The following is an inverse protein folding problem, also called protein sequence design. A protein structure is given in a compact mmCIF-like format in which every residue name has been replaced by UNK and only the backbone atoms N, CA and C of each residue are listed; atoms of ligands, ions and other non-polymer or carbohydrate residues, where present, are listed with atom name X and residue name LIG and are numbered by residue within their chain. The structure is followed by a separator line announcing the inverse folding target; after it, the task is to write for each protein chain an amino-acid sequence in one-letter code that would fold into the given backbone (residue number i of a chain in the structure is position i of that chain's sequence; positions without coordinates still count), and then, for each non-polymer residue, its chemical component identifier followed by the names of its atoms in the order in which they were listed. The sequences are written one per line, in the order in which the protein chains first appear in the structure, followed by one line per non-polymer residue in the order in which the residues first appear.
data_IF_759340089954
#
_entry.id   IF_759340089954
#
_cell.length_a   1.000
_cell.length_b   1.000
_cell.length_c   1.000
_cell.angle_alpha   90.00
_cell.angle_beta   90.00
_cell.angle_gamma   90.00
#
_symmetry.space_group_name_H-M   'P 1'
#
loop_
_entity.id
_entity.type
_entity.pdbx_description
1 polymer ?
#
# COMPACT_ATOMS: atom_id res chain seq x y z
N UNK A 1 40.39 16.82 31.30
CA UNK A 1 41.26 15.19 31.67
C UNK A 1 39.79 13.92 32.26
N UNK A 2 39.65 12.96 31.95
CA UNK A 2 39.12 12.72 33.32
C UNK A 2 39.48 11.72 34.29
N UNK A 3 38.67 11.79 35.68
CA UNK A 3 39.54 11.38 36.87
C UNK A 3 39.15 10.04 36.94
N UNK A 4 40.01 9.68 37.30
CA UNK A 4 40.47 7.96 37.43
C UNK A 4 39.62 7.11 38.97
N UNK A 5 39.16 6.47 38.97
CA UNK A 5 38.20 6.04 39.90
C UNK A 5 38.94 4.87 40.51
N UNK A 6 39.50 4.50 41.51
CA UNK A 6 40.71 3.42 42.20
C UNK A 6 39.85 3.01 43.62
N UNK A 7 38.48 3.57 44.21
CA UNK A 7 37.71 2.98 45.59
C UNK A 7 36.89 1.92 44.87
N UNK A 8 37.29 1.66 43.69
CA UNK A 8 36.25 -0.10 43.32
C UNK A 8 36.87 -1.09 44.36
N UNK A 9 35.54 -2.24 44.05
CA UNK A 9 35.97 -3.36 45.36
C UNK A 9 35.55 -4.35 44.71
N UNK A 10 36.06 -5.69 44.49
CA UNK A 10 35.98 -6.71 43.81
C UNK A 10 36.77 -8.11 45.01
N UNK A 11 34.89 -8.97 44.58
CA UNK A 11 35.17 -10.24 44.93
C UNK A 11 34.97 -11.29 43.82
N UNK A 12 35.51 -12.57 44.25
CA UNK A 12 35.85 -13.65 43.20
C UNK A 12 35.13 -15.11 43.49
N UNK A 13 34.73 -15.96 43.01
CA UNK A 13 34.08 -16.99 43.22
C UNK A 13 35.26 -17.62 42.36
N UNK A 14 35.41 -19.05 42.11
CA UNK A 14 35.97 -20.05 41.04
C UNK A 14 35.75 -19.84 39.68
N UNK A 15 34.33 -19.44 39.45
CA UNK A 15 33.53 -18.96 38.23
C UNK A 15 32.92 -17.80 37.72
N UNK A 16 33.07 -16.88 38.67
CA UNK A 16 32.47 -15.79 38.65
C UNK A 16 33.38 -14.18 39.09
N UNK A 17 32.86 -13.12 38.68
CA UNK A 17 34.15 -12.08 39.64
C UNK A 17 33.08 -10.67 39.28
N UNK A 18 32.85 -10.30 41.09
CA UNK A 18 32.14 -9.47 41.23
C UNK A 18 32.97 -8.32 41.31
N UNK A 19 32.55 -6.94 40.14
CA UNK A 19 33.25 -5.76 40.71
C UNK A 19 32.02 -4.77 41.05
N UNK A 20 32.49 -3.94 42.12
CA UNK A 20 31.49 -3.02 42.49
C UNK A 20 32.53 -1.61 42.57
N UNK A 21 31.90 -0.39 41.66
CA UNK A 21 32.34 0.51 40.95
C UNK A 21 31.55 1.78 41.46
N UNK A 22 31.99 2.78 42.66
CA UNK A 22 30.43 3.93 43.19
C UNK A 22 30.77 4.88 42.13
N UNK A 23 29.60 5.35 41.87
CA UNK A 23 28.68 6.36 40.56
C UNK A 23 29.35 8.20 41.33
N UNK A 24 30.09 8.15 42.69
CA UNK A 24 30.04 9.50 43.33
C UNK A 24 29.07 10.67 42.77
N UNK A 25 27.53 9.95 43.44
CA UNK A 25 27.03 11.48 43.30
C UNK A 25 26.72 11.40 41.68
N UNK A 26 26.79 11.04 40.37
CA UNK A 26 27.05 11.06 39.13
C UNK A 26 25.53 10.12 38.67
N UNK A 27 24.50 10.62 37.46
CA UNK A 27 23.39 9.80 37.11
C UNK A 27 24.19 8.43 36.79
N UNK A 28 23.04 7.82 36.77
CA UNK A 28 23.25 6.24 35.78
C UNK A 28 23.35 6.90 34.13
N UNK A 29 22.16 7.99 34.01
CA UNK A 29 21.65 7.99 32.31
C UNK A 29 23.06 8.62 31.23
N UNK A 30 24.56 8.85 32.12
CA UNK A 30 25.25 9.04 31.22
C UNK A 30 26.45 8.07 31.41
N UNK A 31 26.36 7.12 32.11
CA UNK A 31 27.32 6.25 32.28
C UNK A 31 27.28 5.36 30.78
N UNK A 32 28.72 5.03 30.34
CA UNK A 32 28.85 4.17 29.50
C UNK A 32 29.46 2.73 29.99
N UNK A 33 29.59 1.57 29.51
CA UNK A 33 30.05 0.34 29.98
C UNK A 33 30.49 0.24 28.80
N UNK A 34 31.60 -0.32 28.59
CA UNK A 34 32.52 -1.24 27.56
C UNK A 34 32.81 -2.06 28.24
N UNK A 35 32.94 -3.76 27.96
CA UNK A 35 33.25 -4.86 28.29
C UNK A 35 33.33 -5.69 27.37
N UNK A 36 34.71 -6.15 27.38
CA UNK A 36 35.29 -7.43 26.33
C UNK A 36 36.32 -8.35 27.34
N UNK A 37 36.50 -9.01 26.53
CA UNK A 37 37.27 -10.54 26.98
C UNK A 37 38.48 -10.22 27.97
N UNK A 38 39.62 -9.04 27.90
CA UNK A 38 40.49 -8.68 28.23
C UNK A 38 40.07 -7.09 29.36
N UNK A 39 39.12 -6.84 28.79
CA UNK A 39 39.20 -5.27 28.97
C UNK A 39 37.76 -4.62 29.58
N UNK A 40 38.03 -4.05 30.84
CA UNK A 40 36.46 -3.67 31.12
C UNK A 40 36.98 -1.99 31.20
N UNK A 41 35.77 -1.02 30.98
CA UNK A 41 36.20 0.31 30.63
C UNK A 41 34.80 0.84 30.96
N UNK A 42 34.37 2.40 32.32
CA UNK A 42 33.17 2.87 32.57
C UNK A 42 33.43 4.38 32.43
N UNK A 43 32.83 4.67 31.80
CA UNK A 43 33.29 5.77 31.63
C UNK A 43 31.63 6.91 32.33
N UNK A 44 31.84 7.56 33.34
CA UNK A 44 30.60 8.78 33.83
C UNK A 44 31.09 9.67 34.20
N UNK A 45 31.02 10.80 33.16
CA UNK A 45 31.84 12.00 33.23
C UNK A 45 31.32 12.54 34.44
N UNK A 46 32.76 12.97 35.96
CA UNK A 46 33.67 13.03 34.89
C UNK A 46 34.73 11.97 35.25
N UNK A 47 34.11 11.01 35.73
CA UNK A 47 35.37 9.88 36.41
C UNK A 47 35.53 8.85 34.95
N UNK A 48 36.48 8.24 35.31
CA UNK A 48 36.34 6.93 34.52
C UNK A 48 36.76 5.82 35.25
N UNK A 49 36.43 4.44 34.78
CA UNK A 49 37.37 3.42 35.30
C UNK A 49 37.41 2.52 34.26
N UNK A 50 38.91 1.83 34.33
CA UNK A 50 39.55 1.34 33.47
C UNK A 50 40.33 0.10 34.15
N UNK A 51 40.11 -1.22 33.60
CA UNK A 51 41.01 -2.39 34.20
C UNK A 51 41.14 -3.41 33.62
N UNK A 52 42.05 -3.82 33.19
CA UNK A 52 42.68 -4.97 32.09
C UNK A 52 42.83 -5.94 33.18
N UNK A 53 41.65 -6.98 32.28
CA UNK A 53 41.50 -8.15 33.65
C UNK A 53 42.97 -9.64 33.26
N UNK A 54 42.71 -10.28 34.42
CA UNK A 54 44.32 -11.12 34.19
C UNK A 54 43.90 -12.02 33.41
N UNK A 55 42.74 -12.54 33.12
CA UNK A 55 42.12 -13.47 32.29
C UNK A 55 40.83 -13.39 31.67
N UNK A 56 40.78 -14.18 30.26
CA UNK A 56 39.61 -14.06 29.74
C UNK A 56 38.48 -14.08 30.35
N UNK A 57 37.34 -12.89 30.20
CA UNK A 57 35.93 -12.96 30.43
C UNK A 57 34.58 -13.67 29.44
N UNK A 58 33.64 -13.86 29.56
CA UNK A 58 32.65 -14.47 28.85
C UNK A 58 31.75 -13.09 28.57
N UNK A 59 31.97 -12.16 27.27
CA UNK A 59 30.82 -11.37 27.08
C UNK A 59 29.39 -11.26 27.27
N UNK A 60 29.15 -12.63 26.84
CA UNK A 60 27.76 -12.71 26.08
C UNK A 60 26.91 -13.00 28.00
N UNK A 61 27.57 -14.02 28.88
CA UNK A 61 27.22 -14.07 30.09
C UNK A 61 27.28 -13.05 31.33
N UNK A 62 28.39 -12.31 30.97
CA UNK A 62 28.68 -10.90 31.92
C UNK A 62 27.68 -9.95 31.98
N UNK A 63 27.13 -9.45 32.94
CA UNK A 63 25.91 -8.61 33.16
C UNK A 63 26.63 -7.21 34.24
N UNK A 64 26.44 -5.79 33.79
CA UNK A 64 26.67 -4.79 34.41
C UNK A 64 25.59 -4.20 34.97
N UNK A 65 24.96 -3.83 35.88
CA UNK A 65 23.88 -3.44 36.76
C UNK A 65 24.32 -2.07 37.24
N UNK A 66 23.61 -0.81 37.15
CA UNK A 66 23.71 0.43 37.07
C UNK A 66 22.51 0.36 37.93
N UNK A 67 22.57 1.22 39.72
CA UNK A 67 21.72 1.60 40.66
C UNK A 67 22.41 1.59 41.87
N UNK A 68 21.72 2.71 42.84
CA UNK A 68 21.31 3.03 44.36
C UNK A 68 23.17 3.39 44.08
N UNK A 69 23.41 4.54 42.93
CA UNK A 69 24.67 5.14 43.03
C UNK A 69 26.31 3.78 42.82
N UNK A 70 25.73 2.89 42.72
CA UNK A 70 27.33 2.09 42.41
C UNK A 70 26.61 1.07 40.98
N UNK A 71 28.03 0.88 40.17
CA UNK A 71 27.72 -0.41 39.36
C UNK A 71 28.20 -1.44 39.55
N UNK A 72 27.57 -2.11 39.97
CA UNK A 72 27.98 -3.53 39.90
C UNK A 72 28.12 -4.93 38.80
N UNK A 73 29.01 -5.14 38.88
CA UNK A 73 29.96 -6.25 37.57
C UNK A 73 29.71 -7.39 37.93
N UNK A 74 28.78 -8.64 37.01
CA UNK A 74 29.03 -9.64 37.60
C UNK A 74 29.78 -10.60 36.44
N UNK A 75 30.77 -10.85 36.26
CA UNK A 75 31.65 -11.05 35.22
C UNK A 75 31.72 -12.44 35.29
N UNK A 76 31.91 -13.01 34.25
CA UNK A 76 32.12 -14.69 34.15
C UNK A 76 33.32 -14.93 33.71
N UNK A 77 34.15 -15.75 34.08
CA UNK A 77 35.75 -16.66 33.40
C UNK A 77 35.42 -17.28 32.80
N UNK A 78 36.24 -17.56 31.66
CA UNK A 78 36.44 -18.23 30.80
C UNK A 78 36.44 -19.69 31.17
N UNK A 79 37.74 -19.60 32.20
CA UNK A 79 38.62 -20.74 32.52
C UNK A 79 38.37 -20.63 34.25
N UNK A 80 37.69 -21.52 34.91
CA UNK A 80 37.52 -21.73 36.14
C UNK A 80 39.25 -21.33 36.90
N UNK A 81 38.98 -20.23 37.59
CA UNK A 81 40.74 -20.08 38.24
C UNK A 81 40.57 -19.13 39.28
N UNK A 82 41.41 -19.02 40.37
CA UNK A 82 40.64 -18.41 41.59
C UNK A 82 41.91 -17.12 40.86
N UNK A 83 41.77 -15.82 40.66
CA UNK A 83 42.73 -14.62 40.61
C UNK A 83 43.50 -14.33 41.91
N UNK A 84 44.38 -14.22 41.99
CA UNK A 84 45.67 -13.52 42.75
C UNK A 84 45.42 -11.97 42.72
N UNK A 85 45.21 -11.38 41.05
CA UNK A 85 45.15 -9.83 41.17
C UNK A 85 43.95 -9.74 39.83
N UNK A 86 43.35 -8.87 40.28
CA UNK A 86 42.35 -8.29 39.57
C UNK A 86 42.80 -7.97 37.71
N UNK A 87 43.67 -7.47 37.73
CA UNK A 87 44.62 -6.93 37.22
C UNK A 87 45.71 -7.53 36.48
N UNK A 88 46.10 -7.62 34.80
CA UNK A 88 47.30 -8.63 34.62
C UNK A 88 48.61 -7.86 35.23
N UNK A 89 49.48 -8.13 35.97
CA UNK A 89 50.74 -8.12 36.38
C UNK A 89 51.33 -7.49 35.21
N UNK A 90 52.13 -6.58 35.09
CA UNK A 90 53.42 -6.23 34.31
C UNK A 90 52.92 -6.15 33.05
N UNK A 91 51.71 -5.60 32.54
CA UNK A 91 51.43 -4.99 31.07
C UNK A 91 52.26 -3.87 30.90
N UNK A 92 52.62 -3.91 29.46
CA UNK A 92 53.39 -2.42 28.62
C UNK A 92 53.01 -1.61 28.62
N UNK A 93 52.93 -0.53 28.61
CA UNK A 93 52.29 0.85 27.74
C UNK A 93 51.56 0.07 26.56
N UNK A 94 52.31 -0.32 25.71
CA UNK A 94 51.97 -0.75 24.21
C UNK A 94 50.85 -1.60 24.58
N UNK A 95 51.23 -2.70 25.21
CA UNK A 95 50.07 -3.95 25.64
C UNK A 95 48.92 -3.46 25.67
N UNK A 96 48.68 -2.14 27.22
CA UNK A 96 47.81 -1.74 26.88
C UNK A 96 46.89 -0.78 26.26
N UNK A 97 47.53 -0.07 25.31
CA UNK A 97 46.92 0.36 24.01
C UNK A 97 46.81 -0.32 22.96
N UNK A 98 47.00 -1.79 22.59
CA UNK A 98 46.62 -2.53 21.98
C UNK A 98 45.48 -3.23 22.28
N UNK A 99 45.37 -3.81 23.43
CA UNK A 99 44.36 -4.22 24.51
C UNK A 99 43.05 -3.24 24.01
N UNK A 100 43.29 -1.88 24.36
CA UNK A 100 42.35 -0.71 24.09
C UNK A 100 41.48 -0.78 22.81
N UNK A 101 42.38 -0.65 21.52
CA UNK A 101 42.76 -0.34 20.66
C UNK A 101 41.42 -1.89 19.64
N UNK A 102 42.03 -3.08 20.58
CA UNK A 102 41.48 -4.07 19.84
C UNK A 102 39.94 -4.61 20.84
N UNK A 103 40.08 -3.92 21.93
CA UNK A 103 38.33 -3.60 22.42
C UNK A 103 37.46 -3.16 21.99
N UNK A 104 37.89 -1.69 21.57
CA UNK A 104 36.85 -0.74 20.93
C UNK A 104 36.69 -1.18 18.86
N UNK A 105 38.17 -2.00 18.37
CA UNK A 105 37.69 -2.54 16.99
C UNK A 105 36.36 -3.83 17.45
N UNK A 106 36.74 -4.50 18.53
CA UNK A 106 35.97 -5.79 18.40
C UNK A 106 34.32 -5.13 18.57
N UNK A 107 34.45 -3.87 19.46
CA UNK A 107 33.01 -3.44 19.80
C UNK A 107 32.41 -2.68 18.09
N UNK A 108 32.91 -2.03 17.41
CA UNK A 108 32.21 -1.55 16.68
C UNK A 108 32.31 -2.43 15.59
N UNK A 109 33.01 -3.77 15.03
CA UNK A 109 33.08 -4.52 14.19
C UNK A 109 31.69 -5.34 14.49
N UNK A 110 31.47 -5.93 15.98
CA UNK A 110 29.54 -6.48 16.31
C UNK A 110 29.07 -5.61 16.26
N UNK A 111 28.99 -4.17 16.43
CA UNK A 111 27.50 -3.11 15.97
C UNK A 111 27.54 -3.32 15.01
N UNK A 112 28.65 -3.31 13.27
CA UNK A 112 28.37 -3.05 12.34
C UNK A 112 27.67 -4.54 11.91
N UNK A 113 27.97 -5.60 12.51
CA UNK A 113 27.29 -6.83 12.03
C UNK A 113 25.94 -7.01 12.79
N UNK A 114 25.63 -5.95 13.63
CA UNK A 114 24.08 -6.26 13.65
C UNK A 114 23.30 -5.05 13.53
N UNK A 115 23.89 -4.33 12.82
CA UNK A 115 23.31 -3.41 11.83
C UNK A 115 23.00 -3.99 10.57
N UNK A 116 24.11 -4.67 10.10
CA UNK A 116 23.62 -5.65 9.11
C UNK A 116 23.04 -6.58 9.00
N UNK A 117 22.71 -7.01 9.92
CA UNK A 117 21.88 -8.40 10.30
C UNK A 117 20.57 -8.00 10.60
N UNK A 118 20.63 -6.52 10.81
CA UNK A 118 18.85 -5.94 11.04
C UNK A 118 18.60 -5.81 9.97
N UNK A 119 18.93 -5.18 8.73
CA UNK A 119 18.72 -4.48 7.47
C UNK A 119 18.53 -5.63 6.79
N UNK A 120 19.59 -7.04 6.61
CA UNK A 120 18.71 -7.85 5.75
C UNK A 120 17.36 -8.66 6.44
N UNK A 121 17.72 -8.63 8.06
CA UNK A 121 16.05 -9.14 8.55
C UNK A 121 14.81 -8.54 7.94
N UNK A 122 15.46 -6.93 7.61
CA UNK A 122 14.12 -5.69 7.39
C UNK A 122 14.05 -6.27 5.68
N UNK A 123 14.50 -6.83 4.98
CA UNK A 123 14.81 -6.82 3.74
C UNK A 123 13.84 -7.99 3.55
N UNK A 124 14.27 -8.79 4.55
CA UNK A 124 13.13 -10.12 4.08
C UNK A 124 11.94 -10.10 4.01
N UNK A 125 11.66 -9.20 5.67
CA UNK A 125 10.14 -9.25 5.78
C UNK A 125 9.61 -8.32 5.36
N UNK A 126 10.14 -7.42 4.39
CA UNK A 126 9.60 -6.34 2.71
C UNK A 126 9.63 -7.63 2.17
N UNK A 127 9.81 -8.35 1.64
CA UNK A 127 9.93 -8.88 0.41
C UNK A 127 8.96 -10.22 1.06
N UNK A 128 8.90 -10.49 2.28
CA UNK A 128 7.39 -11.82 2.28
C UNK A 128 6.39 -11.21 1.97
N UNK A 129 6.44 -9.56 2.60
CA UNK A 129 5.21 -8.76 2.70
C UNK A 129 4.43 -8.70 1.65
N UNK A 130 5.55 -8.50 0.57
CA UNK A 130 5.03 -8.19 -0.95
C UNK A 130 4.88 -9.46 -1.69
N UNK A 131 5.59 -10.80 -1.43
CA UNK A 131 5.06 -12.10 -2.02
C UNK A 131 3.80 -12.02 -1.36
N UNK A 132 3.28 -12.09 -0.01
CA UNK A 132 2.25 -12.53 0.22
C UNK A 132 1.03 -11.47 -0.35
N UNK A 133 1.24 -10.16 -0.57
CA UNK A 133 0.06 -9.05 -0.90
C UNK A 133 -0.11 -9.83 -2.74
N UNK A 134 1.16 -9.88 -3.15
CA UNK A 134 0.93 -10.76 -4.79
C UNK A 134 0.12 -11.38 -4.53
N UNK A 135 0.37 -12.78 -4.07
CA UNK A 135 -0.68 -13.69 -3.95
C UNK A 135 -1.58 -13.58 -3.47
N UNK A 136 -2.68 -12.87 -2.56
CA UNK A 136 -3.90 -11.84 -2.64
C UNK A 136 -4.25 -11.95 -3.77
N UNK A 137 -3.57 -10.83 -4.41
CA UNK A 137 -4.22 -10.21 -5.47
C UNK A 137 -4.23 -11.00 -6.60
N UNK A 138 -3.57 -11.81 -7.17
CA UNK A 138 -3.04 -12.61 -7.99
C UNK A 138 -4.62 -13.80 -8.10
N UNK A 139 -4.92 -14.39 -6.46
CA UNK A 139 -5.83 -14.93 -6.01
C UNK A 139 -7.55 -14.07 -6.71
N UNK A 140 -7.56 -12.67 -5.68
CA UNK A 140 -8.58 -11.98 -6.15
C UNK A 140 -9.03 -11.53 -7.92
N UNK A 141 -7.97 -11.30 -8.41
CA UNK A 141 -7.81 -11.54 -10.12
C UNK A 141 -8.47 -12.91 -10.83
N UNK A 142 -8.02 -13.92 -10.43
CA UNK A 142 -8.16 -15.00 -10.90
C UNK A 142 -9.99 -15.00 -10.44
N UNK A 143 -10.46 -14.90 -9.55
CA UNK A 143 -11.58 -15.13 -8.75
C UNK A 143 -12.73 -13.93 -10.07
N UNK A 144 -12.08 -12.70 -9.97
CA UNK A 144 -12.85 -11.96 -10.90
C UNK A 144 -12.79 -12.29 -12.21
N UNK A 145 -11.75 -13.33 -12.99
CA UNK A 145 -11.94 -13.73 -14.21
C UNK A 145 -12.47 -14.73 -14.39
N UNK A 146 -13.08 -15.48 -13.38
CA UNK A 146 -13.89 -17.10 -13.26
C UNK A 146 -15.59 -16.13 -13.11
N UNK A 147 -15.66 -14.93 -13.05
CA UNK A 147 -16.63 -14.81 -12.78
C UNK A 147 -17.60 -14.13 -13.74
N UNK A 148 -16.06 -13.42 -14.53
CA UNK A 148 -16.86 -12.68 -15.77
C UNK A 148 -16.61 -13.41 -17.16
N UNK A 149 -15.85 -14.30 -16.75
CA UNK A 149 -16.42 -15.93 -17.85
C UNK A 149 -17.58 -16.35 -17.75
N UNK A 150 -18.15 -16.82 -16.31
CA UNK A 150 -18.91 -17.38 -16.31
C UNK A 150 -20.59 -16.31 -16.74
N UNK A 151 -20.29 -14.80 -16.75
CA UNK A 151 -21.26 -13.98 -16.96
C UNK A 151 -21.52 -13.93 -18.65
N UNK A 152 -19.98 -14.19 -19.18
CA UNK A 152 -20.01 -14.25 -20.72
C UNK A 152 -20.66 -15.38 -21.36
N UNK A 153 -20.36 -16.48 -20.80
CA UNK A 153 -21.19 -17.54 -20.90
C UNK A 153 -22.39 -17.51 -21.26
N UNK A 154 -23.06 -16.88 -19.70
CA UNK A 154 -24.67 -17.31 -19.18
C UNK A 154 -25.00 -16.35 -20.54
N UNK A 155 -24.72 -14.76 -20.91
CA UNK A 155 -25.01 -14.09 -22.16
C UNK A 155 -24.59 -14.94 -23.51
N UNK A 156 -24.02 -15.73 -23.64
CA UNK A 156 -24.09 -15.93 -24.58
C UNK A 156 -25.22 -16.86 -24.98
N UNK A 157 -25.17 -18.05 -23.81
CA UNK A 157 -26.31 -19.09 -24.01
C UNK A 157 -27.40 -18.02 -24.03
N UNK A 158 -27.96 -16.80 -23.53
CA UNK A 158 -29.37 -16.58 -23.38
C UNK A 158 -29.40 -15.63 -24.83
N UNK A 159 -28.28 -14.93 -25.33
CA UNK A 159 -28.46 -14.94 -26.63
C UNK A 159 -28.80 -15.90 -27.94
N UNK A 160 -27.93 -17.29 -27.53
CA UNK A 160 -28.59 -18.15 -28.49
C UNK A 160 -30.23 -18.78 -28.37
N UNK A 161 -30.45 -18.54 -27.17
CA UNK A 161 -32.00 -19.17 -26.73
C UNK A 161 -32.80 -18.03 -27.13
N UNK A 162 -32.21 -17.36 -27.29
CA UNK A 162 -33.59 -16.15 -27.81
C UNK A 162 -33.27 -15.96 -29.52
N UNK A 163 -32.23 -16.31 -29.76
CA UNK A 163 -31.96 -16.51 -31.58
C UNK A 163 -32.68 -17.90 -32.04
N UNK A 164 -32.99 -18.88 -30.77
CA UNK A 164 -33.54 -19.95 -31.45
C UNK A 164 -34.95 -19.61 -30.67
N UNK A 165 -35.83 -18.99 -29.94
CA UNK A 165 -36.92 -18.43 -29.55
C UNK A 165 -37.67 -17.66 -31.01
N UNK A 166 -36.81 -16.31 -31.73
CA UNK A 166 -37.03 -15.92 -32.61
C UNK A 166 -37.55 -17.05 -34.06
N UNK A 167 -36.67 -17.90 -34.43
CA UNK A 167 -37.02 -18.74 -35.45
C UNK A 167 -37.75 -19.57 -34.94
N UNK A 168 -37.97 -20.47 -34.04
CA UNK A 168 -39.56 -20.51 -33.52
C UNK A 168 -41.01 -20.37 -33.93
N UNK A 169 -40.55 -19.18 -33.21
CA UNK A 169 -41.60 -17.79 -33.61
C UNK A 169 -42.32 -17.76 -35.00
N UNK A 170 -41.13 -17.43 -35.64
CA UNK A 170 -41.12 -17.09 -37.64
C UNK A 170 -41.75 -18.17 -38.02
N UNK A 171 -41.28 -19.68 -37.55
CA UNK A 171 -41.60 -20.76 -38.28
C UNK A 171 -43.22 -20.82 -37.68
N UNK A 172 -43.82 -20.30 -36.76
CA UNK A 172 -45.00 -20.78 -36.19
C UNK A 172 -45.73 -19.60 -36.80
N UNK A 173 -45.48 -18.20 -36.86
CA UNK A 173 -45.84 -17.48 -37.76
C UNK A 173 -46.04 -17.65 -39.27
N UNK A 174 -45.14 -18.85 -39.63
CA UNK A 174 -45.14 -18.87 -41.60
C UNK A 174 -46.30 -20.27 -41.80
N UNK A 175 -46.39 -20.65 -40.39
CA UNK A 175 -47.24 -22.14 -40.54
C UNK A 175 -48.85 -21.72 -40.29
N UNK A 176 -48.89 -20.70 -39.46
CA UNK A 176 -50.68 -20.20 -39.17
C UNK A 176 -50.94 -19.26 -40.61
N UNK A 177 -50.03 -18.32 -40.88
CA UNK A 177 -50.05 -17.55 -42.43
C UNK A 177 -50.77 -18.69 -43.10
N UNK A 178 -49.58 -19.74 -43.71
CA UNK A 178 -50.46 -20.89 -44.66
C UNK A 178 -51.21 -21.30 -44.48
N UNK A 179 -51.61 -21.75 -43.18
CA UNK A 179 -53.15 -22.51 -42.80
C UNK A 179 -54.49 -21.43 -42.79
N UNK A 180 -53.96 -20.23 -42.59
CA UNK A 180 -55.18 -19.09 -42.58
C UNK A 180 -55.03 -18.77 -44.89
N UNK A 181 -54.00 -19.16 -44.53
CA UNK A 181 -54.36 -18.82 -46.57
C UNK A 181 -55.04 -20.15 -47.04
N UNK A 182 -55.10 -21.39 -46.77
CA UNK A 182 -55.61 -22.34 -46.93
C UNK A 182 -57.06 -22.39 -46.14
N UNK A 183 -57.45 -21.63 -45.27
CA UNK A 183 -58.73 -21.78 -44.72
C UNK A 183 -59.64 -20.36 -45.69
N UNK A 184 -58.77 -19.45 -45.89
CA UNK A 184 -58.79 -18.30 -47.12
C UNK A 184 -59.43 -19.02 -48.66
N UNK A 185 -58.87 -19.78 -48.98
CA UNK A 185 -58.98 -20.78 -50.70
C UNK A 185 -59.92 -21.82 -50.45
N UNK A 186 -60.13 -22.19 -48.89
CA UNK A 186 -61.43 -23.23 -48.76
C UNK A 186 -62.70 -22.47 -48.59
N UNK A 187 -62.98 -20.65 -48.04
CA UNK A 187 -63.96 -20.29 -47.90
C UNK A 187 -64.33 -19.80 -49.48
N UNK A 188 -63.20 -19.13 -50.33
CA UNK A 188 -63.55 -18.76 -51.38
C UNK A 188 -64.39 -19.65 -52.23
N UNK A 189 -64.10 -21.33 -52.06
CA UNK A 189 -64.84 -22.08 -52.87
C UNK A 189 -66.07 -22.70 -52.41
N UNK A 190 -66.48 -22.02 -51.30
CA UNK A 190 -68.11 -21.91 -50.59
C UNK A 190 -68.96 -20.81 -50.69
N UNK A 191 -68.47 -19.82 -51.18
CA UNK A 191 -69.13 -18.54 -51.49
C UNK A 191 -69.47 -18.72 -53.03
N UNK A 192 -69.47 -19.82 -53.39
CA UNK A 192 -69.67 -19.72 -54.80
C UNK A 192 -71.57 -20.29 -55.29
N UNK A 193 -71.98 -20.62 -54.35
CA UNK A 193 -73.70 -21.21 -54.11
C UNK A 193 -74.46 -20.01 -53.48
N UNK A 194 -74.15 -18.89 -53.09
CA UNK A 194 -75.43 -18.30 -53.07
C UNK A 194 -75.54 -16.75 -53.92
N UNK A 195 -75.79 -16.28 -54.75
CA UNK A 195 -76.50 -15.56 -55.74
C UNK A 195 -78.25 -15.52 -56.36
N UNK A 196 -78.51 -14.14 -56.23
CA UNK A 196 -80.27 -14.03 -56.31
C UNK A 196 -81.06 -13.87 -55.37
N UNK A 197 -81.82 -12.30 -55.26
CA UNK A 197 -81.57 -11.44 -56.20
C UNK A 197 -82.13 -10.41 -55.03
N UNK A 198 -81.73 -9.16 -55.76
CA UNK A 198 -82.09 -7.21 -55.33
C UNK A 198 -83.15 -7.10 -56.20
N UNK A 199 -84.11 -6.34 -55.37
CA UNK A 199 -83.86 -4.83 -56.25
C UNK A 199 -83.82 -3.23 -55.39
N UNK A 200 -82.81 -2.89 -55.44
CA UNK A 200 -82.83 -1.57 -55.53
C UNK A 200 -84.07 0.12 -55.31
N UNK A 201 -83.02 1.28 -54.59
CA UNK A 201 -83.44 2.47 -55.66
C UNK A 201 -84.01 3.33 -54.84
N UNK A 202 -83.24 4.70 -55.31
CA UNK A 202 -83.20 6.17 -54.74
C UNK A 202 -82.95 6.58 -53.21
N UNK A 203 -82.42 7.85 -53.29
CA UNK A 203 -81.94 8.68 -53.91
C UNK A 203 -81.42 10.15 -52.98
N UNK A 204 -80.21 10.73 -53.87
CA UNK A 204 -79.36 11.84 -54.16
C UNK A 204 -79.31 12.74 -53.23
N UNK A 205 -78.44 13.37 -52.39
CA UNK A 205 -77.88 14.83 -52.50
C UNK A 205 -78.24 15.63 -51.84
N UNK A 206 -77.63 16.28 -50.64
CA UNK A 206 -76.27 17.20 -50.93
C UNK A 206 -75.78 18.23 -49.55
N UNK A 207 -74.55 18.10 -49.98
CA UNK A 207 -73.65 19.09 -49.19
C UNK A 207 -73.95 19.68 -47.50
N UNK A 208 -72.75 19.48 -47.08
CA UNK A 208 -72.04 20.73 -46.56
C UNK A 208 -71.80 21.20 -45.08
N UNK A 209 -70.12 20.82 -44.99
CA UNK A 209 -69.80 22.05 -43.82
C UNK A 209 -69.38 21.57 -42.44
N UNK A 210 -68.46 21.17 -42.60
CA UNK A 210 -67.20 21.09 -41.15
C UNK A 210 -67.48 22.33 -40.21
N UNK A 211 -67.61 21.51 -38.57
CA UNK A 211 -67.55 22.03 -37.82
C UNK A 211 -66.31 20.99 -36.55
N UNK A 212 -64.94 21.78 -36.52
CA UNK A 212 -64.00 20.65 -35.70
C UNK A 212 -64.34 21.18 -34.41
N UNK A 213 -64.51 20.21 -33.18
CA UNK A 213 -64.52 20.53 -32.02
C UNK A 213 -63.56 21.39 -31.59
N UNK A 214 -63.37 21.84 -31.16
CA UNK A 214 -62.45 22.83 -30.39
C UNK A 214 -62.67 23.03 -28.74
N UNK A 215 -61.85 22.02 -28.63
CA UNK A 215 -61.74 22.14 -27.47
C UNK A 215 -60.97 23.58 -26.38
N UNK A 216 -62.00 24.23 -25.69
CA UNK A 216 -61.44 25.56 -25.48
C UNK A 216 -60.67 25.01 -24.14
N UNK A 217 -58.91 24.33 -23.99
CA UNK A 217 -58.14 24.33 -23.32
C UNK A 217 -57.57 25.58 -22.72
N UNK A 218 -57.82 25.93 -21.41
CA UNK A 218 -57.77 27.19 -21.19
C UNK A 218 -56.01 27.19 -21.06
N UNK A 219 -55.88 28.01 -21.09
CA UNK A 219 -54.18 28.32 -21.86
C UNK A 219 -53.93 29.28 -20.47
N UNK A 220 -53.33 28.45 -19.67
CA UNK A 220 -52.40 28.55 -18.76
C UNK A 220 -50.91 29.91 -19.80
N UNK A 221 -50.63 30.92 -18.69
CA UNK A 221 -49.47 31.11 -19.47
C UNK A 221 -48.20 30.53 -19.29
N UNK A 222 -47.20 30.43 -20.20
CA UNK A 222 -46.30 29.29 -20.56
C UNK A 222 -45.71 29.63 -18.98
N UNK A 223 -45.28 28.20 -18.28
CA UNK A 223 -44.38 28.05 -17.20
C UNK A 223 -43.07 28.68 -17.69
N UNK A 224 -42.35 29.25 -16.82
CA UNK A 224 -41.03 29.66 -16.66
C UNK A 224 -40.05 28.86 -16.90
N UNK A 225 -39.50 29.09 -17.99
CA UNK A 225 -38.32 28.48 -18.30
C UNK A 225 -36.88 28.21 -17.06
N UNK A 226 -36.48 27.20 -16.73
CA UNK A 226 -35.83 27.01 -15.29
C UNK A 226 -34.23 26.96 -15.91
N UNK A 227 -33.70 28.36 -15.56
CA UNK A 227 -32.39 28.23 -15.40
C UNK A 227 -31.83 27.14 -14.80
N UNK A 228 -30.75 26.47 -15.31
CA UNK A 228 -29.58 25.20 -14.59
C UNK A 228 -28.26 26.59 -14.19
N UNK A 229 -28.41 26.71 -13.03
CA UNK A 229 -26.94 27.29 -13.22
C UNK A 229 -25.72 25.82 -12.60
N UNK A 230 -25.02 25.69 -13.47
CA UNK A 230 -24.00 24.79 -13.22
C UNK A 230 -22.79 25.29 -12.78
N UNK A 231 -22.80 24.33 -11.31
CA UNK A 231 -21.88 24.86 -10.05
C UNK A 231 -20.63 23.92 -10.45
N UNK A 232 -19.49 23.93 -10.55
CA UNK A 232 -18.40 22.99 -10.70
C UNK A 232 -17.97 23.58 -9.31
N UNK A 233 -17.28 22.48 -8.63
CA UNK A 233 -16.57 22.93 -7.37
C UNK A 233 -15.12 22.55 -8.27
N UNK A 234 -14.27 23.25 -7.52
CA UNK A 234 -12.70 22.80 -7.72
C UNK A 234 -12.40 21.29 -7.17
N UNK A 235 -12.13 20.76 -7.36
CA UNK A 235 -11.11 19.19 -6.68
C UNK A 235 -10.70 20.01 -5.48
N UNK A 236 -10.56 19.81 -3.92
CA UNK A 236 -9.37 20.09 -3.54
C UNK A 236 -9.14 18.88 -2.28
N UNK A 237 -7.80 18.69 -1.92
CA UNK A 237 -6.83 17.90 -1.34
C UNK A 237 -7.91 18.03 0.09
N UNK A 238 -7.70 19.26 0.60
CA UNK A 238 -7.47 19.58 1.85
C UNK A 238 -9.66 19.89 2.30
N UNK A 239 -9.82 19.21 3.14
CA UNK A 239 -11.60 19.01 3.72
C UNK A 239 -11.77 20.67 4.19
N UNK A 240 -10.83 21.39 4.46
CA UNK A 240 -11.02 22.96 5.35
C UNK A 240 -11.35 23.23 3.94
N UNK A 241 -12.22 24.66 4.51
CA UNK A 241 -12.78 25.83 3.26
C UNK A 241 -11.73 26.69 3.01
N UNK A 242 -11.50 27.19 1.91
CA UNK A 242 -10.36 28.49 1.53
C UNK A 242 -10.36 29.58 2.16
N UNK A 243 -11.72 29.53 2.84
CA UNK A 243 -12.04 31.04 3.82
C UNK A 243 -11.16 30.92 4.97
N UNK A 244 -10.68 29.54 5.41
CA UNK A 244 -10.39 28.78 6.92
C UNK A 244 -8.97 28.57 6.47
N UNK A 245 -8.60 28.69 5.53
CA UNK A 245 -7.14 27.51 4.80
C UNK A 245 -5.67 28.75 5.11
N UNK A 246 -4.97 28.22 5.86
CA UNK A 246 -3.03 28.95 5.58
C UNK A 246 -2.75 28.12 4.22
N UNK A 247 -2.88 28.84 2.86
CA UNK A 247 -2.33 28.57 1.88
C UNK A 247 -0.99 27.95 1.79
N UNK A 248 -0.25 29.12 2.61
CA UNK A 248 1.03 28.25 3.11
C UNK A 248 1.79 27.38 3.82
N UNK A 249 1.01 26.65 4.61
CA UNK A 249 0.70 25.58 5.40
C UNK A 249 0.62 24.70 4.80
N UNK A 250 -0.51 24.87 3.54
CA UNK A 250 -1.03 23.87 2.77
C UNK A 250 0.23 23.20 2.10
N UNK A 251 0.90 24.08 1.09
CA UNK A 251 2.09 24.23 0.38
C UNK A 251 2.68 23.60 1.01
N UNK A 252 3.24 23.57 2.04
CA UNK A 252 4.49 23.44 2.68
C UNK A 252 4.26 21.78 2.85
N UNK A 253 2.91 21.22 3.35
CA UNK A 253 2.62 20.05 3.95
C UNK A 253 2.79 19.40 2.61
N UNK A 254 2.15 20.19 1.45
CA UNK A 254 2.31 19.35 0.22
C UNK A 254 3.72 18.67 -0.04
N UNK A 255 4.62 19.99 0.21
CA UNK A 255 5.75 20.08 -0.03
C UNK A 255 6.78 18.68 0.54
N UNK A 256 6.34 19.30 1.91
CA UNK A 256 7.09 17.88 2.91
C UNK A 256 7.00 16.64 2.66
N UNK A 257 5.62 15.97 2.36
CA UNK A 257 4.84 15.00 1.58
C UNK A 257 5.99 14.53 0.57
N UNK A 258 5.33 15.40 -0.74
CA UNK A 258 6.56 15.33 -2.02
C UNK A 258 8.07 14.76 -2.05
N UNK A 259 8.56 15.53 -0.44
CA UNK A 259 10.25 15.43 -0.54
C UNK A 259 10.16 14.04 0.37
N UNK A 260 9.58 13.52 1.76
CA UNK A 260 9.60 12.01 1.85
C UNK A 260 9.30 11.56 1.07
N UNK A 261 8.38 11.12 -0.12
CA UNK A 261 8.39 10.30 -1.09
C UNK A 261 9.77 10.21 -2.03
N UNK A 262 10.44 11.49 -2.05
CA UNK A 262 11.39 11.84 -3.00
C UNK A 262 12.47 11.02 -2.50
N UNK A 263 12.76 10.80 -1.03
CA UNK A 263 13.58 10.81 -0.17
C UNK A 263 14.15 9.18 0.12
N UNK A 264 12.81 8.38 0.19
CA UNK A 264 12.49 7.35 0.10
C UNK A 264 13.00 6.51 -1.17
N UNK A 265 12.99 7.40 -2.42
CA UNK A 265 13.36 6.71 -3.43
C UNK A 265 14.56 6.83 -3.68
N UNK A 266 15.37 7.80 -2.86
CA UNK A 266 17.03 8.07 -3.13
C UNK A 266 18.07 6.81 -2.62
N UNK A 267 17.19 6.00 -1.71
CA UNK A 267 18.49 4.81 -0.93
C UNK A 267 18.36 3.63 -1.77
N UNK A 268 17.30 3.64 -2.52
CA UNK A 268 17.58 2.26 -3.30
C UNK A 268 18.11 3.15 -4.92
N UNK A 269 19.76 1.57 -4.40
CA UNK A 269 21.23 1.76 -5.55
C UNK A 269 20.69 1.41 -6.52
N UNK A 270 19.74 1.09 -6.98
CA UNK A 270 19.22 0.40 -8.17
C UNK A 270 18.70 1.54 -9.08
N UNK A 271 18.66 2.67 -8.52
CA UNK A 271 17.37 3.67 -9.04
C UNK A 271 18.87 4.71 -9.52
N UNK A 272 19.85 4.76 -9.82
CA UNK A 272 21.01 5.74 -9.75
C UNK A 272 21.37 6.01 -11.27
N UNK A 273 21.18 5.81 -12.02
CA UNK A 273 20.54 5.45 -13.62
C UNK A 273 19.43 6.37 -13.87
N UNK A 274 18.56 6.75 -13.67
CA UNK A 274 17.39 7.34 -13.93
C UNK A 274 17.87 8.73 -13.55
N UNK A 275 16.79 9.31 -14.07
CA UNK A 275 16.90 11.13 -14.33
C UNK A 275 16.00 11.54 -13.00
N UNK A 276 16.25 12.29 -12.37
CA UNK A 276 15.48 12.99 -10.72
C UNK A 276 13.52 13.35 -10.66
N UNK A 277 13.28 13.39 -12.49
CA UNK A 277 12.00 13.44 -12.92
C UNK A 277 11.26 12.01 -13.04
N UNK A 278 12.19 10.89 -13.68
CA UNK A 278 11.89 9.27 -13.77
C UNK A 278 11.78 8.50 -12.48
N UNK A 279 12.07 9.63 -11.35
CA UNK A 279 12.33 8.80 -10.20
C UNK A 279 11.11 9.21 -9.37
N UNK A 280 10.38 10.64 -9.63
CA UNK A 280 8.95 10.32 -9.52
C UNK A 280 7.72 9.85 -9.75
N UNK A 281 7.06 9.66 -8.67
CA UNK A 281 5.88 8.23 -9.13
C UNK A 281 4.52 9.13 -9.73
N UNK A 282 4.39 10.38 -8.92
CA UNK A 282 3.26 11.14 -9.78
C UNK A 282 4.01 11.64 -11.21
N UNK A 283 5.31 12.05 -11.64
CA UNK A 283 5.41 12.43 -13.11
C UNK A 283 5.10 10.56 -13.95
N UNK A 284 6.05 10.08 -13.57
CA UNK A 284 5.26 8.45 -14.11
C UNK A 284 3.65 8.13 -14.41
N UNK A 285 3.32 8.39 -13.02
CA UNK A 285 1.81 8.23 -13.24
C UNK A 285 0.97 9.05 -14.50
N UNK A 286 1.58 10.35 -14.62
CA UNK A 286 0.87 11.72 -15.33
C UNK A 286 1.39 11.50 -17.11
N UNK A 287 3.00 10.84 -16.87
CA UNK A 287 3.37 10.35 -18.61
C UNK A 287 2.17 9.12 -18.95
N UNK A 288 2.56 7.97 -18.10
CA UNK A 288 1.37 6.66 -18.51
C UNK A 288 -0.30 7.23 -18.67
N UNK A 289 -0.47 8.21 -18.25
CA UNK A 289 -1.84 8.97 -18.31
C UNK A 289 -1.86 9.16 -19.50
N UNK A 290 -1.04 10.24 -20.27
CA UNK A 290 -0.81 10.72 -21.59
C UNK A 290 -0.59 9.42 -22.80
N UNK A 291 0.14 8.71 -22.66
CA UNK A 291 0.40 7.21 -23.35
C UNK A 291 -0.93 6.54 -23.31
N UNK A 292 -1.69 7.02 -22.27
CA UNK A 292 -2.82 5.77 -22.27
C UNK A 292 -3.95 6.78 -23.25
N UNK A 293 -4.00 8.37 -22.98
CA UNK A 293 -4.80 8.96 -23.86
C UNK A 293 -4.58 8.60 -25.32
N UNK A 294 -3.47 8.98 -25.76
CA UNK A 294 -2.93 8.74 -27.29
C UNK A 294 -3.22 7.57 -27.94
N UNK A 295 -2.97 6.49 -27.13
CA UNK A 295 -3.20 5.68 -27.21
C UNK A 295 -5.03 5.57 -27.70
N UNK A 296 -5.97 5.88 -26.87
CA UNK A 296 -7.21 6.15 -26.87
C UNK A 296 -7.87 6.60 -28.50
N UNK A 297 -6.91 7.42 -28.44
CA UNK A 297 -7.36 8.34 -29.47
C UNK A 297 -7.03 8.01 -30.47
N UNK A 298 -5.92 7.41 -30.46
CA UNK A 298 -5.69 6.79 -32.05
C UNK A 298 -6.37 5.54 -32.68
N UNK A 299 -6.59 4.65 -31.96
CA UNK A 299 -7.86 3.40 -31.59
C UNK A 299 -9.12 4.17 -32.33
N UNK A 300 -9.18 5.20 -31.44
CA UNK A 300 -10.32 5.56 -31.95
C UNK A 300 -10.85 6.52 -33.44
N UNK A 301 -9.88 7.18 -33.83
CA UNK A 301 -9.13 7.69 -35.30
C UNK A 301 -9.15 6.79 -35.98
N UNK A 302 -8.81 6.02 -35.70
CA UNK A 302 -8.73 4.32 -36.79
C UNK A 302 -9.95 3.90 -36.58
N UNK A 303 -11.17 3.77 -36.29
CA UNK A 303 -12.34 3.20 -36.12
C UNK A 303 -13.60 4.25 -36.56
N UNK A 304 -13.00 4.85 -36.92
CA UNK A 304 -13.79 6.24 -37.73
C UNK A 304 -13.43 6.02 -39.62
N UNK A 305 -12.80 5.25 -39.82
CA UNK A 305 -11.81 4.79 -41.14
C UNK A 305 -12.77 3.61 -41.92
#
# INVERSE_FOLDING_TARGET
MPILVKDYTWQQTDRELYISVPLKGTRADGSNVLCTEHYLKVSFPPFLFEVFLFSPIDESRSIAKIGNGIILFTLYKQVPSVWDTLTAESLDKKEMQSIREEAIARVQEKAKQDIQAKAVVKRENEKYSLEVMMKLEDEERRRIEVVKEEERRKATEEMEKWKEQQRIEEEQKRMQKKIEEEKRKNNINKATFASQLEPCLKGHEKNGTQVGKKVEEKVLPPTRTNGCIKITFTPRVFPTAVRESRVEEEEEWLNKQAEARRAINLDDKELQDLKEEEKNPDWLKDKGKYAFFMYFLYIFILAEY
#
